data_IF_952757976511
#
_entry.id   IF_952757976511
#
_cell.length_a   1.000
_cell.length_b   1.000
_cell.length_c   1.000
_cell.angle_alpha   90.00
_cell.angle_beta   90.00
_cell.angle_gamma   90.00
#
_symmetry.space_group_name_H-M   'P 1'
#
loop_
_entity.id
_entity.type
_entity.pdbx_description
1 polymer ?
#
# COMPACT_ATOMS: atom_id res chain seq x y z
N UNK A 1 -24.47 8.02 26.31
CA UNK A 1 -23.30 8.04 26.15
C UNK A 1 -23.36 9.65 25.11
N UNK A 2 -22.63 10.29 24.91
CA UNK A 2 -22.59 11.73 24.05
C UNK A 2 -21.94 11.05 23.31
N UNK A 3 -22.32 10.95 22.22
CA UNK A 3 -21.27 10.03 21.00
C UNK A 3 -20.57 11.20 20.36
N UNK A 4 -21.23 12.61 20.60
CA UNK A 4 -20.32 13.84 19.72
C UNK A 4 -19.16 14.14 20.44
N UNK A 5 -19.34 14.35 21.41
CA UNK A 5 -18.15 15.01 23.16
C UNK A 5 -16.94 14.13 22.91
N UNK A 6 -17.18 12.40 23.11
CA UNK A 6 -15.98 11.48 22.72
C UNK A 6 -15.74 11.16 21.41
N UNK A 7 -15.87 11.87 20.57
CA UNK A 7 -15.73 11.56 18.90
C UNK A 7 -14.81 12.87 18.53
N UNK A 8 -15.16 13.93 19.34
CA UNK A 8 -14.18 14.98 19.22
C UNK A 8 -12.90 14.43 19.91
N UNK A 9 -13.39 14.22 21.33
CA UNK A 9 -11.94 13.93 21.89
C UNK A 9 -11.07 12.80 21.40
N UNK A 10 -11.60 11.68 20.92
CA UNK A 10 -11.05 10.88 20.13
C UNK A 10 -10.14 11.05 18.96
N UNK A 11 -10.73 12.26 18.30
CA UNK A 11 -10.15 13.17 16.86
C UNK A 11 -8.95 14.01 17.67
N UNK A 12 -9.09 14.67 18.44
CA UNK A 12 -8.59 15.27 19.01
C UNK A 12 -6.50 15.18 19.91
N UNK A 13 -7.19 13.83 20.38
CA UNK A 13 -5.99 12.84 21.18
C UNK A 13 -5.14 12.24 20.07
N UNK A 14 -5.83 12.36 18.79
CA UNK A 14 -4.71 11.13 17.73
C UNK A 14 -4.98 12.10 16.32
N UNK A 15 -4.64 13.75 16.58
CA UNK A 15 -4.92 14.40 15.08
C UNK A 15 -3.84 13.81 14.05
N UNK A 16 -2.54 13.75 14.77
CA UNK A 16 -1.28 13.43 13.39
C UNK A 16 -1.89 11.97 12.93
N UNK A 17 -2.46 10.58 13.16
CA UNK A 17 -2.89 9.52 12.83
C UNK A 17 -3.69 9.84 11.97
N UNK A 18 -5.55 10.69 12.29
CA UNK A 18 -6.01 11.08 11.57
C UNK A 18 -6.01 11.76 10.20
N UNK A 19 -4.94 12.71 10.43
CA UNK A 19 -4.38 13.46 9.24
C UNK A 19 -3.83 12.51 8.21
N UNK A 20 -2.76 11.79 8.34
CA UNK A 20 -2.25 10.90 7.97
C UNK A 20 -3.16 9.28 7.11
N UNK A 21 -3.60 9.03 7.54
CA UNK A 21 -5.00 8.04 7.33
C UNK A 21 -6.01 8.98 6.35
N UNK A 22 -6.12 10.27 6.35
CA UNK A 22 -7.01 11.46 5.68
C UNK A 22 -5.95 11.55 4.64
N UNK A 23 -5.24 11.99 4.67
CA UNK A 23 -4.04 12.35 3.48
C UNK A 23 -4.42 11.48 3.11
N UNK A 24 -3.55 10.22 3.24
CA UNK A 24 -3.86 9.09 2.38
C UNK A 24 -5.26 8.48 1.02
N UNK A 25 -6.50 8.63 2.35
CA UNK A 25 -7.45 8.43 1.19
C UNK A 25 -7.75 9.57 0.24
N UNK A 26 -7.51 11.21 0.83
CA UNK A 26 -7.30 11.90 -0.11
C UNK A 26 -6.31 11.99 -1.71
N UNK A 27 -5.06 11.14 -1.44
CA UNK A 27 -4.52 10.62 -2.46
C UNK A 27 -4.55 9.57 -3.43
N UNK A 28 -5.51 8.53 -2.72
CA UNK A 28 -5.92 7.76 -3.23
C UNK A 28 -7.08 8.27 -3.92
N UNK A 29 -8.26 8.98 -3.74
CA UNK A 29 -9.54 9.54 -4.52
C UNK A 29 -8.71 10.31 -5.55
N UNK A 30 -7.19 10.97 -5.55
CA UNK A 30 -6.89 12.46 -6.62
C UNK A 30 -6.13 11.16 -8.05
N UNK A 31 -5.79 9.71 -7.46
CA UNK A 31 -5.37 9.28 -8.05
C UNK A 31 -6.64 8.26 -9.27
N UNK A 32 -7.46 7.88 -8.22
CA UNK A 32 -8.76 7.48 -9.20
C UNK A 32 -9.39 7.82 -9.54
N UNK A 33 -9.33 9.56 -9.59
CA UNK A 33 -9.99 9.93 -10.71
C UNK A 33 -9.56 10.78 -12.00
N UNK A 34 -8.17 10.60 -11.30
CA UNK A 34 -6.88 11.17 -12.75
C UNK A 34 -6.89 9.73 -13.58
N UNK A 35 -6.95 8.57 -13.12
CA UNK A 35 -6.59 7.53 -14.13
C UNK A 35 -7.96 7.38 -15.18
N UNK A 36 -9.22 7.08 -14.11
CA UNK A 36 -10.26 7.49 -14.97
C UNK A 36 -10.63 8.77 -16.02
N UNK A 37 -10.57 10.13 -16.21
CA UNK A 37 -10.47 10.80 -16.50
C UNK A 37 -9.43 10.49 -17.57
N UNK A 38 -8.17 10.32 -17.41
CA UNK A 38 -7.37 10.17 -18.58
C UNK A 38 -7.57 8.50 -19.21
N UNK A 39 -7.75 7.65 -19.30
CA UNK A 39 -8.71 6.75 -20.02
C UNK A 39 -9.81 7.31 -20.75
N UNK A 40 -10.86 7.83 -19.68
CA UNK A 40 -11.97 8.14 -20.63
C UNK A 40 -11.84 9.61 -21.55
N UNK A 41 -10.15 9.93 -21.78
CA UNK A 41 -10.00 11.13 -22.48
C UNK A 41 -9.33 10.61 -23.43
N UNK A 42 -8.42 9.62 -23.49
CA UNK A 42 -8.07 8.27 -24.22
C UNK A 42 -8.93 7.51 -25.30
N UNK A 43 -9.78 7.85 -24.33
CA UNK A 43 -10.89 6.40 -25.39
C UNK A 43 -11.54 7.80 -26.69
N UNK A 44 -12.11 8.98 -25.92
CA UNK A 44 -12.72 9.98 -26.81
C UNK A 44 -11.81 10.52 -28.55
N UNK A 45 -10.38 10.17 -28.36
CA UNK A 45 -9.83 10.36 -28.84
C UNK A 45 -9.05 9.47 -29.91
N UNK A 46 -9.62 8.22 -29.50
CA UNK A 46 -9.38 6.72 -30.81
C UNK A 46 -10.75 6.81 -31.05
N UNK A 47 -11.63 7.60 -30.97
CA UNK A 47 -13.19 7.60 -31.66
C UNK A 47 -13.78 5.71 -31.84
N UNK A 48 -13.11 5.30 -30.44
CA UNK A 48 -14.19 3.96 -29.95
C UNK A 48 -15.47 4.35 -29.20
N UNK A 49 -16.88 4.60 -30.42
CA UNK A 49 -17.51 4.57 -29.15
C UNK A 49 -17.72 3.27 -28.51
N UNK A 50 -18.31 3.75 -27.42
CA UNK A 50 -18.72 2.62 -26.25
C UNK A 50 -17.54 1.78 -25.41
N UNK A 51 -16.61 1.83 -25.52
CA UNK A 51 -15.64 0.89 -24.17
C UNK A 51 -15.50 1.32 -23.22
N UNK A 52 -16.10 1.46 -22.33
CA UNK A 52 -16.29 2.38 -21.08
C UNK A 52 -15.36 1.30 -20.13
N UNK A 53 -14.31 0.85 -20.64
CA UNK A 53 -13.68 -0.31 -19.12
C UNK A 53 -13.14 0.39 -18.63
N UNK A 54 -13.16 0.52 -17.30
CA UNK A 54 -12.53 0.69 -15.55
C UNK A 54 -11.48 0.05 -15.68
N UNK A 55 -10.89 0.82 -16.43
CA UNK A 55 -9.25 0.20 -15.86
C UNK A 55 -9.22 -0.99 -14.36
N UNK A 56 -9.63 -1.80 -14.56
CA UNK A 56 -9.60 -3.11 -13.55
C UNK A 56 -8.26 -2.86 -12.48
N UNK A 57 -7.07 -2.66 -13.13
CA UNK A 57 -5.79 -2.68 -12.16
C UNK A 57 -5.81 -1.26 -11.66
N UNK A 58 -6.13 -0.26 -11.89
CA UNK A 58 -6.76 1.24 -11.23
C UNK A 58 -7.47 0.81 -10.30
N UNK A 59 -8.88 0.04 -10.47
CA UNK A 59 -9.41 -0.10 -9.47
C UNK A 59 -9.29 -1.04 -8.10
N UNK A 60 -8.26 -1.78 -8.82
CA UNK A 60 -7.95 -2.85 -7.82
C UNK A 60 -6.49 -2.55 -6.95
N UNK A 61 -5.54 -1.52 -7.08
CA UNK A 61 -4.81 -1.04 -7.09
C UNK A 61 -5.24 0.48 -5.44
N UNK A 62 -6.08 0.75 -6.13
CA UNK A 62 -6.71 1.76 -5.30
C UNK A 62 -7.69 0.94 -4.05
N UNK A 63 -8.10 0.10 -4.32
CA UNK A 63 -8.58 -0.40 -3.43
C UNK A 63 -7.83 -1.44 -2.52
N UNK A 64 -6.61 -1.63 -2.83
CA UNK A 64 -5.56 -2.47 -2.21
C UNK A 64 -5.14 -1.89 -1.23
N UNK A 65 -4.44 -0.42 -1.92
CA UNK A 65 -4.16 0.53 -1.01
C UNK A 65 -4.76 1.16 0.21
N UNK A 66 -5.57 1.39 -0.12
CA UNK A 66 -6.99 2.41 1.21
C UNK A 66 -7.20 0.95 1.71
N UNK A 67 -7.87 0.18 1.78
CA UNK A 67 -7.82 -1.57 2.58
C UNK A 67 -6.28 -1.23 3.32
N UNK A 68 -5.29 -1.19 2.99
CA UNK A 68 -3.38 -1.60 3.63
C UNK A 68 -3.88 -0.35 4.46
N UNK A 69 -4.08 0.93 4.29
CA UNK A 69 -3.83 2.18 5.27
C UNK A 69 -5.25 1.93 5.97
N UNK A 70 -6.28 1.21 6.06
CA UNK A 70 -7.26 1.63 6.97
C UNK A 70 -6.93 -0.08 7.85
N UNK A 71 -6.71 -0.77 7.37
CA UNK A 71 -6.12 -2.08 8.41
C UNK A 71 -5.09 -1.24 9.36
N UNK A 72 -3.96 -1.06 8.71
CA UNK A 72 -3.47 -0.15 9.37
C UNK A 72 -3.69 0.72 10.42
N UNK A 73 -4.56 2.27 10.12
CA UNK A 73 -4.85 2.29 10.85
C UNK A 73 -6.07 2.21 12.19
N UNK A 74 -7.08 0.97 11.85
CA UNK A 74 -7.35 0.40 12.71
C UNK A 74 -6.48 -0.41 13.75
N UNK A 75 -5.53 -0.72 13.06
CA UNK A 75 -4.71 -1.71 14.33
C UNK A 75 -3.80 -0.85 15.18
N UNK A 76 -3.77 0.20 14.64
CA UNK A 76 -3.16 1.27 15.67
C UNK A 76 -4.04 1.58 17.02
N UNK A 77 -5.17 1.75 16.56
CA UNK A 77 -6.18 2.31 17.44
C UNK A 77 -6.88 1.21 18.58
N UNK A 78 -5.99 -0.15 18.36
CA UNK A 78 -6.61 -1.52 19.28
C UNK A 78 -6.52 -1.35 20.50
N UNK A 79 -5.28 -0.40 20.98
CA UNK A 79 -4.91 -0.12 22.40
C UNK A 79 -6.45 0.68 23.05
N UNK A 80 -6.69 1.92 22.50
CA UNK A 80 -7.90 2.14 22.38
C UNK A 80 -9.05 1.77 22.55
N UNK A 81 -9.27 0.57 21.86
CA UNK A 81 -10.87 -0.04 21.64
C UNK A 81 -10.88 -0.99 22.62
N UNK A 82 -9.62 -0.91 23.07
CA UNK A 82 -9.50 -2.18 24.21
C UNK A 82 -9.78 -1.05 25.91
N UNK A 83 -9.02 -0.28 25.74
CA UNK A 83 -9.05 0.65 27.14
C UNK A 83 -10.83 1.22 27.00
N UNK A 84 -11.38 1.20 25.91
CA UNK A 84 -12.44 2.02 26.25
C UNK A 84 -13.71 0.83 26.56
N UNK A 85 -13.19 -0.86 25.88
CA UNK A 85 -13.96 -1.74 26.74
C UNK A 85 -13.69 -2.06 28.17
N UNK A 86 -13.00 -1.35 28.05
CA UNK A 86 -12.34 -1.89 29.96
C UNK A 86 -12.73 -1.13 30.27
N UNK A 87 -13.18 0.55 30.46
CA UNK A 87 -13.94 1.55 30.70
C UNK A 87 -15.37 1.08 31.05
N UNK A 88 -15.70 0.17 30.66
CA UNK A 88 -17.17 -0.52 30.09
C UNK A 88 -17.94 -0.07 29.28
N UNK A 89 -17.61 0.31 28.01
CA UNK A 89 -18.27 0.47 27.02
C UNK A 89 -18.61 -1.18 26.31
N UNK A 90 -19.69 -1.19 26.19
CA UNK A 90 -20.55 -2.09 24.97
C UNK A 90 -19.66 -2.36 23.97
N UNK A 91 -19.72 -3.49 23.06
CA UNK A 91 -19.04 -3.67 22.04
C UNK A 91 -19.64 -2.98 20.77
N UNK A 92 -21.32 -2.55 20.79
CA UNK A 92 -22.38 -2.45 20.12
C UNK A 92 -22.12 -1.13 19.89
N UNK A 93 -21.63 -0.34 21.45
CA UNK A 93 -21.34 1.19 21.41
C UNK A 93 -20.35 1.54 20.63
N UNK A 94 -19.44 1.01 20.70
CA UNK A 94 -18.33 0.59 19.81
C UNK A 94 -18.03 0.96 18.97
N UNK A 95 -18.78 0.18 18.19
CA UNK A 95 -19.20 -0.22 16.67
C UNK A 95 -20.03 0.93 16.65
N UNK A 96 -21.08 1.75 17.31
CA UNK A 96 -21.78 2.63 16.34
C UNK A 96 -20.90 3.90 16.64
N UNK A 97 -19.91 4.72 17.66
CA UNK A 97 -18.46 5.19 17.65
C UNK A 97 -18.40 5.25 15.75
N UNK A 98 -17.05 3.86 15.71
CA UNK A 98 -16.82 3.72 14.95
C UNK A 98 -17.11 3.64 13.71
N UNK A 99 -18.84 3.57 13.33
CA UNK A 99 -19.53 3.52 12.10
C UNK A 99 -19.51 5.44 11.82
N UNK A 100 -19.61 6.13 12.93
CA UNK A 100 -19.58 7.67 12.97
C UNK A 100 -18.56 8.52 12.74
N UNK A 101 -17.63 7.77 13.18
CA UNK A 101 -16.11 8.31 12.64
C UNK A 101 -15.77 8.04 11.16
N UNK A 102 -15.67 6.94 10.61
CA UNK A 102 -15.80 6.51 9.08
C UNK A 102 -16.49 7.04 8.49
N UNK A 103 -18.03 7.67 8.53
CA UNK A 103 -18.92 8.16 7.96
C UNK A 103 -18.47 9.83 8.12
N UNK A 104 -17.52 10.47 9.02
CA UNK A 104 -17.21 11.47 9.01
C UNK A 104 -15.78 11.03 8.17
N UNK A 105 -15.23 10.87 8.62
CA UNK A 105 -13.98 10.83 7.61
C UNK A 105 -14.36 10.72 6.51
N UNK A 106 -14.62 9.75 5.64
CA UNK A 106 -15.67 9.89 4.01
C UNK A 106 -16.12 11.00 4.04
N UNK A 107 -17.34 11.90 4.53
CA UNK A 107 -17.74 13.28 4.24
C UNK A 107 -16.35 14.28 4.21
N UNK A 108 -15.34 13.71 4.83
CA UNK A 108 -14.15 15.12 4.35
C UNK A 108 -13.49 14.10 3.36
N UNK A 109 -13.06 13.58 3.57
CA UNK A 109 -11.15 12.73 2.32
C UNK A 109 -11.85 12.58 0.94
N UNK A 110 -13.40 12.57 0.44
CA UNK A 110 -14.04 12.08 -1.03
C UNK A 110 -14.59 13.64 -1.32
N UNK A 111 -14.71 14.74 -0.70
CA UNK A 111 -15.26 16.11 -1.37
C UNK A 111 -13.57 16.53 -1.45
N UNK A 112 -12.51 16.85 -0.56
CA UNK A 112 -11.61 17.28 -0.28
C UNK A 112 -10.38 16.51 -1.62
N UNK A 113 -10.87 15.10 -2.02
CA UNK A 113 -10.31 14.25 -2.65
C UNK A 113 -10.60 14.49 -4.17
N UNK A 114 -11.88 14.74 -4.28
CA UNK A 114 -12.66 15.09 -5.67
C UNK A 114 -12.20 16.73 -6.57
N UNK A 115 -12.08 17.84 -5.02
CA UNK A 115 -11.79 18.86 -5.66
C UNK A 115 -10.16 19.04 -5.86
N UNK A 116 -9.90 18.48 -5.08
CA UNK A 116 -8.22 18.09 -5.64
C UNK A 116 -7.54 17.77 -6.96
N UNK A 117 -8.52 16.28 -7.45
CA UNK A 117 -8.94 15.94 -8.25
C UNK A 117 -9.06 16.34 -9.54
N UNK A 118 -10.05 17.33 -8.99
CA UNK A 118 -10.43 17.65 -10.69
C UNK A 118 -9.45 19.00 -11.27
N UNK A 119 -8.83 19.42 -10.54
CA UNK A 119 -7.43 20.35 -10.34
C UNK A 119 -6.26 19.72 -10.98
N UNK A 120 -6.21 18.39 -10.00
CA UNK A 120 -4.72 17.84 -10.65
C UNK A 120 -5.38 17.23 -12.29
N UNK A 121 -6.33 16.47 -12.09
CA UNK A 121 -6.44 15.59 -13.54
C UNK A 121 -6.35 16.62 -14.80
N UNK A 122 -6.87 17.85 -14.42
CA UNK A 122 -7.11 18.47 -16.01
C UNK A 122 -5.59 19.24 -15.88
N UNK A 123 -4.74 19.34 -14.69
CA UNK A 123 -3.25 20.12 -14.71
C UNK A 123 -2.30 18.81 -15.61
N UNK A 124 -2.69 17.35 -15.03
CA UNK A 124 -1.95 15.99 -15.59
C UNK A 124 -2.32 16.06 -17.37
N UNK A 125 -3.63 15.69 -17.77
CA UNK A 125 -4.37 15.38 -18.92
C UNK A 125 -3.88 16.73 -20.00
N UNK A 126 -3.88 18.24 -19.56
CA UNK A 126 -3.64 19.24 -20.71
C UNK A 126 -1.95 18.81 -20.60
N UNK A 127 -1.21 18.73 -19.88
CA UNK A 127 0.84 18.63 -20.21
C UNK A 127 0.35 17.12 -20.90
N UNK A 128 0.18 16.53 -20.83
CA UNK A 128 -0.01 15.16 -21.58
C UNK A 128 -0.74 15.12 -23.02
N UNK A 129 -1.59 15.98 -23.02
CA UNK A 129 -1.69 16.37 -24.44
C UNK A 129 -0.68 17.50 -25.28
N UNK A 130 -0.68 18.41 -24.53
CA UNK A 130 0.48 19.47 -24.64
C UNK A 130 1.67 18.80 -25.31
N UNK A 131 2.38 17.55 -24.80
CA UNK A 131 3.70 17.07 -25.17
C UNK A 131 3.02 15.60 -25.87
N UNK A 132 1.89 15.47 -26.26
CA UNK A 132 1.66 14.30 -27.44
C UNK A 132 1.47 15.45 -28.92
N UNK A 133 1.73 16.85 -28.79
CA UNK A 133 1.24 17.83 -29.93
C UNK A 133 0.06 18.46 -30.40
N UNK A 134 -0.99 17.80 -29.26
CA UNK A 134 -2.56 18.19 -29.70
C UNK A 134 -2.94 19.71 -28.52
N UNK A 135 -2.76 20.49 -29.93
CA UNK A 135 -2.83 21.93 -29.22
C UNK A 135 -4.34 22.39 -29.10
N UNK A 136 -5.39 21.32 -29.38
CA UNK A 136 -6.59 21.96 -28.76
C UNK A 136 -7.55 20.96 -28.45
N UNK A 137 -7.41 20.48 -27.27
CA UNK A 137 -8.08 19.63 -26.66
C UNK A 137 -9.61 20.11 -25.54
N UNK A 138 -9.88 20.13 -26.26
CA UNK A 138 -11.29 20.42 -24.92
C UNK A 138 -11.74 19.52 -23.99
N UNK A 139 -11.17 20.30 -22.93
CA UNK A 139 -11.57 19.15 -21.46
C UNK A 139 -12.44 19.55 -21.40
N UNK A 140 -13.28 17.92 -21.57
CA UNK A 140 -15.31 17.57 -20.92
C UNK A 140 -15.00 17.09 -19.87
N UNK A 141 -15.52 16.95 -18.58
CA UNK A 141 -15.90 16.54 -17.82
C UNK A 141 -17.11 15.46 -17.80
N UNK A 142 -17.05 13.93 -18.08
CA UNK A 142 -17.99 13.25 -18.07
C UNK A 142 -19.06 13.36 -16.70
N UNK A 143 -20.53 13.70 -16.05
CA UNK A 143 -20.89 13.36 -15.03
C UNK A 143 -20.54 11.98 -14.52
N UNK A 144 -20.49 10.54 -15.56
CA UNK A 144 -20.08 9.51 -15.26
C UNK A 144 -18.58 9.02 -14.16
N UNK A 145 -18.33 9.71 -14.69
CA UNK A 145 -17.00 9.55 -13.78
C UNK A 145 -16.75 10.53 -12.29
N UNK A 146 -17.62 11.54 -12.29
CA UNK A 146 -18.18 11.42 -10.80
C UNK A 146 -18.30 10.00 -9.86
N UNK A 147 -20.07 10.15 -10.66
CA UNK A 147 -20.97 8.75 -9.74
C UNK A 147 -20.09 7.94 -10.22
N UNK A 148 -18.97 7.33 -10.67
CA UNK A 148 -18.22 6.18 -10.72
C UNK A 148 -16.86 6.38 -9.32
N UNK A 149 -16.88 7.45 -9.07
CA UNK A 149 -15.60 8.05 -8.20
C UNK A 149 -16.32 7.71 -6.50
N UNK A 150 -17.26 8.27 -6.59
CA UNK A 150 -18.54 8.15 -5.46
C UNK A 150 -19.03 6.76 -5.14
N UNK A 151 -19.20 6.22 -5.85
CA UNK A 151 -19.76 4.92 -5.98
C UNK A 151 -18.60 4.23 -5.22
N UNK A 152 -17.17 3.66 -6.01
CA UNK A 152 -16.44 3.40 -5.34
C UNK A 152 -15.83 3.55 -4.02
N UNK A 153 -15.76 4.87 -3.64
CA UNK A 153 -15.05 5.07 -2.56
C UNK A 153 -16.32 4.47 -1.24
N UNK A 154 -17.95 4.74 -1.32
CA UNK A 154 -18.99 4.72 -0.74
C UNK A 154 -18.97 2.57 -0.21
N UNK A 155 -18.14 2.22 -1.30
CA UNK A 155 -18.46 0.22 -1.71
C UNK A 155 -16.73 0.21 -0.42
N UNK A 156 -16.15 1.27 -0.71
CA UNK A 156 -14.96 0.89 0.20
C UNK A 156 -15.14 1.14 1.50
N UNK A 157 -15.93 2.39 2.06
CA UNK A 157 -16.41 2.47 3.22
C UNK A 157 -16.87 1.52 4.02
N UNK A 158 -18.40 0.84 3.08
CA UNK A 158 -18.99 -0.15 3.32
C UNK A 158 -18.08 -1.32 3.76
N UNK A 159 -17.16 -1.83 3.17
CA UNK A 159 -16.02 -3.01 3.39
C UNK A 159 -15.33 -2.51 4.99
N UNK A 160 -14.96 -1.46 4.65
CA UNK A 160 -14.67 -0.64 6.23
C UNK A 160 -15.19 -1.02 7.55
N UNK A 161 -16.25 -0.56 7.18
CA UNK A 161 -17.59 -0.61 8.26
C UNK A 161 -17.44 -2.18 8.96
N UNK A 162 -17.49 -2.97 7.65
CA UNK A 162 -17.90 -4.62 8.08
C UNK A 162 -16.95 -5.10 8.67
N UNK A 163 -15.72 -4.73 8.20
CA UNK A 163 -14.21 -5.37 8.51
C UNK A 163 -14.12 -4.69 10.11
N UNK A 164 -14.50 -3.62 10.58
CA UNK A 164 -14.03 -3.27 11.83
C UNK A 164 -15.27 -3.42 12.81
N UNK A 165 -16.42 -3.60 11.77
CA UNK A 165 -17.30 -4.67 13.32
C UNK A 165 -16.88 -5.99 13.47
N UNK A 166 -16.28 -6.54 12.39
CA UNK A 166 -15.43 -8.38 12.45
C UNK A 166 -14.72 -8.13 13.65
N UNK A 167 -13.50 -7.24 13.08
CA UNK A 167 -12.79 -6.72 14.23
C UNK A 167 -12.57 -6.52 15.27
N UNK A 168 -13.52 -5.58 16.03
CA UNK A 168 -14.13 -5.53 17.22
C UNK A 168 -14.58 -6.47 18.41
N UNK A 169 -15.37 -7.66 17.88
CA UNK A 169 -15.85 -8.94 18.14
C UNK A 169 -14.70 -9.71 18.60
N UNK A 170 -13.72 -9.57 17.59
CA UNK A 170 -12.72 -10.60 17.84
C UNK A 170 -11.89 -10.26 19.06
N UNK A 171 -11.68 -9.08 19.32
CA UNK A 171 -11.09 -8.11 20.51
C UNK A 171 -12.21 -8.52 21.69
N UNK A 172 -13.26 -8.43 22.58
CA UNK A 172 -14.16 -8.82 23.34
C UNK A 172 -13.79 -10.29 23.59
N UNK A 173 -13.84 -11.47 21.80
CA UNK A 173 -13.57 -12.58 22.46
C UNK A 173 -12.18 -13.23 23.10
N UNK A 174 -11.14 -12.37 22.62
CA UNK A 174 -9.91 -12.09 23.61
C UNK A 174 -9.71 -11.92 24.73
N UNK A 175 -10.39 -10.76 25.14
CA UNK A 175 -10.45 -10.69 26.65
C UNK A 175 -11.04 -11.87 27.18
N UNK A 176 -12.29 -12.36 26.70
CA UNK A 176 -12.72 -13.58 27.57
C UNK A 176 -11.76 -14.86 27.43
N UNK A 177 -11.16 -15.04 26.64
CA UNK A 177 -9.88 -15.98 26.44
C UNK A 177 -8.70 -15.93 27.02
N UNK A 178 -8.41 -14.64 27.20
CA UNK A 178 -6.71 -14.25 28.38
C UNK A 178 -7.66 -14.70 29.40
N UNK A 179 -8.61 -14.53 29.96
CA UNK A 179 -9.06 -14.38 31.70
C UNK A 179 -8.99 -16.18 32.02
N UNK A 180 -9.13 -17.30 30.67
CA UNK A 180 -9.04 -18.28 30.80
C UNK A 180 -7.61 -18.63 30.68
N UNK A 181 -6.62 -18.49 29.86
CA UNK A 181 -5.22 -19.02 29.60
C UNK A 181 -4.17 -17.67 29.82
N UNK A 182 -3.65 -17.17 30.27
CA UNK A 182 -2.59 -16.95 30.63
C UNK A 182 -1.35 -17.74 29.92
N UNK A 183 -1.30 -17.82 29.05
CA UNK A 183 0.31 -18.23 28.31
C UNK A 183 0.42 -18.80 26.51
N UNK A 184 0.82 -17.94 25.69
CA UNK A 184 1.06 -18.09 24.69
C UNK A 184 -0.97 -18.69 23.52
N UNK A 185 -0.98 -17.73 23.05
CA UNK A 185 -1.85 -17.45 21.77
C UNK A 185 -0.97 -17.10 20.76
N UNK A 186 0.25 -17.59 20.01
CA UNK A 186 0.14 -17.53 18.83
C UNK A 186 -0.74 -18.93 18.20
N UNK A 187 -1.83 -17.78 17.93
CA UNK A 187 -3.25 -18.49 17.72
C UNK A 187 -3.23 -18.93 16.16
N UNK A 188 -3.60 -20.76 16.05
CA UNK A 188 -3.28 -20.92 14.17
C UNK A 188 -4.35 -19.74 13.21
N UNK A 189 -4.18 -18.81 13.50
CA UNK A 189 -5.17 -18.21 12.19
C UNK A 189 -3.74 -17.67 11.26
N UNK A 190 -2.88 -18.36 11.14
CA UNK A 190 -1.76 -18.45 10.16
C UNK A 190 -2.39 -19.23 8.42
N UNK A 191 -3.29 -20.08 8.90
CA UNK A 191 -3.72 -20.41 7.49
C UNK A 191 -4.69 -19.33 6.53
N UNK A 192 -5.34 -18.51 7.09
CA UNK A 192 -6.38 -17.60 6.32
C UNK A 192 -5.15 -17.07 5.41
N UNK A 193 -4.18 -16.34 6.33
CA UNK A 193 -2.95 -15.61 5.90
C UNK A 193 -2.42 -15.79 4.92
N UNK A 194 -1.80 -17.33 5.18
CA UNK A 194 -0.94 -17.64 3.91
C UNK A 194 -1.80 -17.87 2.40
N UNK A 195 -3.43 -17.91 2.75
CA UNK A 195 -3.95 -18.56 1.32
C UNK A 195 -4.53 -17.11 0.77
N UNK A 196 -4.68 -15.95 1.50
CA UNK A 196 -4.96 -14.31 0.82
C UNK A 196 -4.03 -14.20 -0.33
N UNK A 197 -2.95 -14.55 -0.25
CA UNK A 197 -2.12 -13.71 -1.62
C UNK A 197 -2.44 -14.87 -2.65
N UNK A 198 -2.64 -16.11 -2.51
CA UNK A 198 -3.45 -16.91 -3.35
C UNK A 198 -4.50 -17.14 -3.85
N UNK A 199 -5.69 -16.58 -2.92
CA UNK A 199 -6.92 -16.39 -3.81
C UNK A 199 -7.17 -14.68 -4.36
N UNK A 200 -5.80 -13.34 -3.56
CA UNK A 200 -5.80 -12.33 -4.15
C UNK A 200 -5.18 -13.10 -5.82
N UNK A 201 -4.26 -13.38 -5.58
CA UNK A 201 -4.07 -14.13 -7.14
C UNK A 201 -4.92 -15.11 -8.12
N UNK A 202 -5.57 -15.97 -7.68
CA UNK A 202 -6.45 -16.59 -8.57
C UNK A 202 -7.62 -15.42 -9.25
N UNK A 203 -7.73 -14.32 -8.26
CA UNK A 203 -8.64 -13.48 -8.52
C UNK A 203 -8.37 -12.85 -9.52
N UNK A 204 -7.03 -12.54 -9.55
CA UNK A 204 -6.37 -11.01 -10.97
C UNK A 204 -6.32 -12.16 -11.72
N UNK A 205 -5.86 -13.79 -11.91
CA UNK A 205 -5.99 -14.47 -12.94
C UNK A 205 -7.48 -14.34 -13.69
N UNK A 206 -8.16 -14.95 -12.90
CA UNK A 206 -9.89 -15.13 -13.40
C UNK A 206 -10.24 -14.00 -13.72
N UNK A 207 -10.08 -12.88 -13.53
CA UNK A 207 -10.76 -11.47 -13.75
C UNK A 207 -9.94 -11.24 -15.09
N UNK A 208 -8.81 -11.44 -14.86
CA UNK A 208 -8.11 -11.29 -16.86
C UNK A 208 -8.44 -11.85 -17.34
N UNK A 209 -9.18 -13.08 -17.26
CA UNK A 209 -9.47 -13.99 -18.24
C UNK A 209 -10.84 -13.79 -19.15
N UNK A 210 -11.61 -12.77 -18.06
CA UNK A 210 -12.72 -11.75 -18.71
C UNK A 210 -12.58 -10.27 -19.31
N UNK A 211 -11.89 -10.05 -18.95
CA UNK A 211 -11.36 -8.92 -19.84
C UNK A 211 -11.04 -9.80 -21.38
N UNK A 212 -11.93 -9.14 -22.30
CA UNK A 212 -11.69 -9.87 -23.80
C UNK A 212 -10.30 -9.13 -24.55
N UNK A 213 -9.05 -9.50 -23.97
CA UNK A 213 -7.83 -9.46 -24.08
C UNK A 213 -7.07 -10.45 -25.09
N UNK A 214 -6.36 -10.43 -25.87
CA UNK A 214 -5.64 -10.92 -27.01
C UNK A 214 -4.86 -12.30 -26.13
N UNK A 215 -4.56 -13.17 -26.21
CA UNK A 215 -3.93 -14.54 -26.02
C UNK A 215 -2.31 -14.05 -25.68
N UNK A 216 -1.93 -12.86 -26.40
CA UNK A 216 -0.59 -12.62 -26.38
C UNK A 216 -0.57 -11.14 -25.45
N UNK A 217 -1.41 -10.61 -25.03
CA UNK A 217 -1.47 -9.48 -23.88
C UNK A 217 -1.07 -9.83 -22.33
N UNK A 218 -2.19 -11.11 -22.46
CA UNK A 218 -2.26 -12.43 -21.38
C UNK A 218 -1.41 -12.57 -20.61
N UNK A 219 -0.52 -13.40 -21.69
CA UNK A 219 0.78 -14.04 -21.25
C UNK A 219 2.19 -12.70 -20.70
N UNK A 220 1.59 -11.21 -20.60
CA UNK A 220 2.65 -10.70 -20.11
C UNK A 220 1.74 -9.88 -18.47
N UNK A 221 0.99 -10.13 -18.74
CA UNK A 221 0.60 -9.86 -17.34
C UNK A 221 0.40 -10.87 -16.49
N UNK A 222 0.03 -12.40 -17.00
CA UNK A 222 -0.03 -13.79 -16.10
C UNK A 222 1.25 -13.91 -15.55
N UNK A 223 2.23 -13.77 -16.29
CA UNK A 223 3.47 -13.83 -16.15
C UNK A 223 4.33 -12.66 -14.60
N UNK A 224 3.51 -11.75 -15.60
CA UNK A 224 4.03 -10.61 -13.91
C UNK A 224 3.59 -11.00 -12.51
N UNK A 225 2.40 -11.27 -12.46
CA UNK A 225 2.18 -11.80 -11.66
C UNK A 225 2.71 -12.83 -10.73
N UNK A 226 2.99 -14.10 -11.60
CA UNK A 226 3.76 -14.74 -11.10
C UNK A 226 5.01 -14.80 -10.75
N UNK A 227 5.66 -13.63 -11.39
CA UNK A 227 7.34 -13.38 -10.93
C UNK A 227 6.88 -12.60 -9.74
N UNK A 228 6.16 -11.89 -9.38
CA UNK A 228 6.07 -11.10 -7.79
C UNK A 228 6.09 -11.82 -6.83
N UNK A 229 5.23 -13.18 -6.80
CA UNK A 229 4.67 -14.11 -5.85
C UNK A 229 5.93 -15.20 -5.55
N UNK A 230 6.56 -15.55 -6.62
CA UNK A 230 7.75 -16.34 -6.88
C UNK A 230 9.16 -15.34 -6.27
N UNK A 231 8.95 -14.28 -7.02
CA UNK A 231 10.27 -13.39 -5.74
C UNK A 231 9.97 -13.44 -4.36
N UNK A 232 8.72 -13.23 -3.73
CA UNK A 232 8.88 -12.70 -2.41
C UNK A 232 8.64 -14.13 -1.75
N UNK A 233 8.47 -15.53 -2.25
CA UNK A 233 8.49 -16.75 -1.76
C UNK A 233 10.29 -17.03 -1.63
N UNK A 234 11.11 -16.50 -2.14
CA UNK A 234 12.53 -16.69 -2.63
C UNK A 234 12.93 -15.78 -1.61
N UNK A 235 12.37 -14.76 -1.28
CA UNK A 235 12.90 -13.66 -0.07
C UNK A 235 12.96 -14.31 0.96
N UNK A 236 11.75 -14.98 1.31
CA UNK A 236 11.16 -15.23 2.54
C UNK A 236 12.29 -16.71 2.77
N UNK A 237 12.46 -17.10 1.80
CA UNK A 237 13.53 -18.42 2.01
C UNK A 237 14.71 -17.91 2.03
N UNK A 238 14.87 -16.83 1.48
CA UNK A 238 16.26 -16.59 1.57
C UNK A 238 16.59 -15.64 3.01
N UNK A 239 15.50 -14.98 3.14
CA UNK A 239 15.52 -14.66 5.17
C UNK A 239 15.86 -15.84 6.00
N UNK A 240 14.93 -16.82 6.08
CA UNK A 240 15.04 -17.91 6.48
C UNK A 240 16.58 -18.40 6.67
N UNK A 241 17.44 -18.56 5.33
CA UNK A 241 18.35 -19.48 5.25
C UNK A 241 19.57 -18.52 6.17
N UNK A 242 19.72 -16.71 5.63
CA UNK A 242 20.36 -16.01 6.28
C UNK A 242 20.28 -15.75 7.51
N UNK A 243 19.05 -16.14 8.55
CA UNK A 243 19.02 -16.08 9.80
C UNK A 243 19.65 -17.65 10.10
N UNK A 244 19.43 -18.47 9.69
CA UNK A 244 20.37 -20.13 10.16
C UNK A 244 21.87 -19.58 9.77
N UNK A 245 21.91 -19.27 9.12
CA UNK A 245 23.32 -18.39 8.58
C UNK A 245 24.19 -17.58 9.84
N UNK A 246 23.57 -16.31 10.27
CA UNK A 246 23.93 -15.85 11.06
C UNK A 246 24.14 -16.37 12.47
N UNK A 247 22.84 -17.54 12.98
CA UNK A 247 23.10 -18.21 13.83
C UNK A 247 24.46 -19.14 13.82
N UNK A 248 24.40 -19.68 13.04
CA UNK A 248 26.12 -20.32 12.96
C UNK A 248 27.21 -20.02 12.96
N UNK A 249 27.44 -18.75 13.22
CA UNK A 249 28.24 -18.10 13.41
C UNK A 249 28.17 -18.04 15.32
N UNK A 250 29.01 -18.08 15.84
CA UNK A 250 28.89 -18.02 16.62
C UNK A 250 29.67 -16.87 17.70
N UNK A 251 30.36 -16.67 17.31
CA UNK A 251 31.08 -15.39 17.45
C UNK A 251 30.21 -14.08 16.90
N UNK A 252 29.85 -13.88 16.07
CA UNK A 252 28.76 -13.09 15.45
C UNK A 252 27.16 -13.14 16.30
N UNK A 253 26.61 -14.23 16.54
CA UNK A 253 25.44 -14.61 17.05
C UNK A 253 25.50 -14.52 18.13
N UNK A 254 26.35 -14.51 19.21
CA UNK A 254 26.46 -14.08 20.99
C UNK A 254 26.59 -12.86 21.04
N UNK A 255 27.38 -12.58 20.15
CA UNK A 255 27.44 -10.85 20.38
C UNK A 255 26.29 -9.72 20.29
N UNK A 256 25.61 -10.27 19.06
CA UNK A 256 24.39 -10.05 18.73
C UNK A 256 23.09 -10.57 18.68
N UNK A 257 22.93 -11.12 19.41
CA UNK A 257 21.99 -12.28 19.95
C UNK A 257 20.55 -11.41 20.22
N UNK A 258 20.14 -10.42 20.11
CA UNK A 258 18.99 -9.37 20.37
C UNK A 258 18.62 -8.82 19.48
N UNK A 259 19.88 -8.61 18.61
CA UNK A 259 19.61 -7.64 17.55
C UNK A 259 19.27 -8.55 16.04
N UNK A 260 19.77 -9.91 15.98
CA UNK A 260 19.40 -10.99 14.95
C UNK A 260 17.92 -11.53 15.27
N UNK A 261 17.60 -11.71 16.44
CA UNK A 261 16.53 -12.44 17.06
C UNK A 261 15.09 -11.24 16.76
N UNK A 262 15.47 -10.26 17.12
CA UNK A 262 14.83 -8.75 16.76
C UNK A 262 14.47 -8.50 15.01
N UNK A 263 15.53 -8.58 14.10
CA UNK A 263 15.71 -8.52 12.91
C UNK A 263 14.53 -10.04 12.25
N UNK A 264 14.55 -11.13 12.58
CA UNK A 264 13.83 -11.65 12.22
C UNK A 264 12.31 -11.85 12.83
N UNK A 265 12.26 -11.32 13.57
CA UNK A 265 10.61 -11.59 14.59
C UNK A 265 10.04 -10.27 13.52
N UNK A 266 11.35 -8.74 13.74
CA UNK A 266 10.29 -7.94 12.64
C UNK A 266 10.23 -7.96 11.10
N UNK A 267 11.19 -9.57 10.60
CA UNK A 267 10.79 -9.53 9.23
C UNK A 267 9.43 -10.54 8.87
N UNK A 268 9.38 -11.59 9.97
CA UNK A 268 8.37 -12.25 10.16
C UNK A 268 6.76 -11.73 10.39
N UNK A 269 6.79 -10.83 11.57
CA UNK A 269 5.65 -9.93 11.27
C UNK A 269 4.95 -9.13 10.23
N UNK A 270 5.96 -8.48 9.33
CA UNK A 270 5.97 -7.51 8.94
C UNK A 270 5.79 -7.75 7.53
N UNK A 271 6.07 -9.55 6.98
CA UNK A 271 6.10 -9.99 5.98
C UNK A 271 5.06 -9.42 4.89
N UNK A 272 3.72 -9.62 4.94
CA UNK A 272 2.43 -9.54 4.79
C UNK A 272 2.45 -7.58 4.20
N UNK A 273 2.69 -6.73 4.85
CA UNK A 273 2.86 -5.69 4.67
C UNK A 273 3.72 -5.31 3.77
N UNK A 274 5.50 -5.93 3.74
CA UNK A 274 6.45 -5.63 2.99
C UNK A 274 6.25 -6.47 1.75
N UNK A 275 5.26 -7.65 1.43
CA UNK A 275 4.80 -8.26 0.42
C UNK A 275 3.56 -7.29 -0.50
N UNK A 276 2.74 -6.90 0.23
CA UNK A 276 1.85 -6.04 -0.39
C UNK A 276 2.08 -4.67 -1.22
N UNK A 277 3.11 -4.09 -0.37
CA UNK A 277 3.63 -2.61 -0.70
C UNK A 277 4.33 -2.73 -1.94
N UNK A 278 5.05 -4.45 -1.82
CA UNK A 278 6.24 -4.84 -2.94
C UNK A 278 5.17 -4.65 -4.24
N UNK A 279 3.71 -5.37 -4.08
CA UNK A 279 3.18 -5.64 -4.98
C UNK A 279 2.70 -4.52 -5.86
N UNK A 280 1.97 -3.47 -5.30
CA UNK A 280 1.81 -2.44 -5.39
C UNK A 280 2.57 -1.60 -6.33
N UNK A 281 3.32 -1.59 -5.52
CA UNK A 281 4.54 -0.68 -7.04
C UNK A 281 4.82 -1.14 -7.80
N UNK A 282 5.26 -2.72 -7.81
CA UNK A 282 5.58 -4.14 -9.08
C UNK A 282 4.42 -3.62 -9.86
N UNK A 283 3.00 -3.66 -10.12
CA UNK A 283 1.80 -3.72 -10.72
C UNK A 283 1.96 -2.65 -11.56
N UNK A 284 2.56 -1.19 -10.65
CA UNK A 284 2.60 0.09 -11.87
C UNK A 284 3.84 0.21 -12.74
N UNK A 285 4.98 -0.25 -11.88
CA UNK A 285 6.38 -0.35 -13.00
C UNK A 285 5.83 -1.25 -14.04
N UNK A 286 5.02 -2.17 -13.88
CA UNK A 286 5.02 -3.38 -14.91
C UNK A 286 3.61 -2.23 -15.70
N UNK A 287 3.03 -2.08 -15.54
CA UNK A 287 2.06 -0.92 -16.69
C UNK A 287 2.89 -0.56 -17.12
N UNK A 288 3.83 0.81 -16.88
CA UNK A 288 4.97 1.42 -17.54
C UNK A 288 5.26 0.38 -18.89
N UNK A 289 5.56 -0.77 -18.41
CA UNK A 289 6.38 -1.58 -19.08
C UNK A 289 5.59 -2.28 -20.36
N UNK A 290 4.44 -2.57 -19.59
CA UNK A 290 3.09 -3.24 -21.00
C UNK A 290 3.16 -2.16 -21.72
N UNK A 291 2.91 -1.04 -21.97
CA UNK A 291 2.46 -0.27 -22.48
C UNK A 291 3.84 -0.27 -23.46
N UNK A 292 4.77 -0.07 -23.50
CA UNK A 292 6.27 -0.19 -24.09
C UNK A 292 6.42 -1.06 -25.18
N UNK A 293 5.74 -2.43 -24.89
CA UNK A 293 5.79 -3.56 -25.94
C UNK A 293 5.56 -3.59 -27.17
N UNK A 294 6.27 -3.39 -28.19
CA UNK A 294 6.15 -3.78 -29.89
C UNK A 294 4.65 -4.05 -30.35
N UNK A 295 4.11 -5.33 -29.70
CA UNK A 295 3.11 -6.25 -29.96
C UNK A 295 1.70 -5.31 -29.59
N UNK A 296 1.89 -4.20 -28.21
CA UNK A 296 0.71 -3.41 -27.67
C UNK A 296 0.92 -2.03 -29.02
N UNK A 297 2.19 -1.80 -28.95
CA UNK A 297 2.10 -0.60 -30.22
C UNK A 297 1.79 -0.37 -31.07
N UNK A 298 1.66 -1.67 -31.80
CA UNK A 298 0.91 -2.01 -33.26
C UNK A 298 -0.56 -1.90 -33.56
N UNK A 299 -0.99 -2.46 -32.57
CA UNK A 299 -2.58 -2.84 -32.25
C UNK A 299 -3.11 -1.91 -31.59
N UNK A 300 -2.57 -0.23 -30.53
CA UNK A 300 -2.80 0.86 -30.78
C UNK A 300 -2.28 1.56 -31.49
N UNK A 301 -2.71 1.65 -32.56
CA UNK A 301 -2.59 2.88 -33.38
C UNK A 301 -2.75 4.27 -33.26
N UNK A 302 -2.85 4.26 -31.85
CA UNK A 302 -3.14 5.43 -30.39
C UNK A 302 -1.81 6.01 -30.05
N UNK A 303 -0.85 4.91 -30.50
CA UNK A 303 0.49 4.91 -29.62
C UNK A 303 1.39 6.04 -30.57
N UNK A 304 0.94 5.97 -31.75
CA UNK A 304 1.40 6.72 -33.06
C UNK A 304 0.91 8.39 -32.84
N UNK A 305 -0.36 7.95 -32.24
CA UNK A 305 -1.22 9.54 -31.97
C UNK A 305 -0.84 10.56 -31.31
N UNK A 306 -0.38 9.50 -29.70
CA UNK A 306 0.16 9.75 -28.38
C UNK A 306 1.87 11.01 -28.73
N UNK A 307 2.34 10.13 -29.27
CA UNK A 307 3.90 9.79 -29.47
C UNK A 307 4.36 9.51 -28.38
N UNK A 308 5.48 8.55 -28.00
CA UNK A 308 6.22 7.94 -27.46
C UNK A 308 6.30 8.79 -25.65
N UNK A 309 6.61 10.02 -26.07
CA UNK A 309 6.61 11.12 -25.01
C UNK A 309 5.99 10.90 -24.12
N UNK A 310 4.61 11.19 -24.21
CA UNK A 310 3.22 11.47 -23.61
C UNK A 310 3.17 10.50 -22.65
N UNK A 311 2.75 9.01 -23.24
CA UNK A 311 2.82 7.68 -22.69
C UNK A 311 3.40 7.36 -21.59
N UNK A 312 4.99 7.67 -21.66
CA UNK A 312 5.93 7.14 -20.79
C UNK A 312 5.69 8.30 -19.77
N UNK A 313 5.52 9.84 -19.81
CA UNK A 313 5.14 10.75 -18.74
C UNK A 313 3.90 10.32 -17.79
N UNK A 314 2.60 9.90 -18.41
CA UNK A 314 1.59 9.29 -17.55
C UNK A 314 2.07 8.14 -16.78
N UNK A 315 2.38 7.54 -16.88
CA UNK A 315 2.40 6.17 -16.11
C UNK A 315 4.20 6.78 -15.43
N UNK A 316 4.89 7.50 -15.46
CA UNK A 316 6.29 7.80 -14.73
C UNK A 316 5.23 9.01 -13.37
N UNK A 317 4.28 9.76 -13.85
CA UNK A 317 3.34 10.06 -13.17
C UNK A 317 2.91 9.01 -12.17
N UNK A 318 2.26 8.43 -12.44
CA UNK A 318 1.42 6.96 -11.77
C UNK A 318 2.21 6.42 -10.40
N UNK A 319 3.51 6.04 -11.34
CA UNK A 319 4.44 5.48 -10.36
C UNK A 319 4.81 6.65 -9.25
N UNK A 320 4.65 7.50 -9.55
CA UNK A 320 5.08 8.74 -8.24
C UNK A 320 4.25 8.44 -7.24
N UNK A 321 3.10 8.79 -7.63
CA UNK A 321 1.73 8.86 -6.53
C UNK A 321 1.79 7.33 -5.75
N UNK A 322 2.29 6.08 -6.66
CA UNK A 322 2.40 4.74 -6.06
C UNK A 322 3.29 5.10 -4.75
N UNK A 323 4.91 5.40 -5.28
CA UNK A 323 5.62 5.86 -4.06
C UNK A 323 4.93 6.76 -2.88
N UNK A 324 4.92 7.11 -2.83
CA UNK A 324 3.88 8.37 -1.72
C UNK A 324 2.96 7.76 -1.18
N UNK A 325 2.22 6.85 -2.04
CA UNK A 325 1.23 5.97 -1.22
C UNK A 325 2.24 4.47 -0.69
N UNK A 326 2.78 4.24 -0.77
CA UNK A 326 3.76 2.93 -0.11
C UNK A 326 4.58 3.46 1.30
N UNK A 327 4.88 4.59 1.21
CA UNK A 327 5.38 5.96 2.13
C UNK A 327 4.92 6.14 2.86
N UNK A 328 3.48 6.68 2.99
CA UNK A 328 2.51 6.85 3.88
C UNK A 328 2.14 5.59 4.73
N UNK A 329 1.86 4.23 4.04
CA UNK A 329 1.46 2.90 4.76
C UNK A 329 2.70 2.66 5.27
N UNK A 330 3.70 2.79 5.07
CA UNK A 330 5.36 2.61 6.01
C UNK A 330 5.31 3.47 6.72
N UNK A 331 4.64 4.43 7.19
CA UNK A 331 4.99 5.12 8.12
C UNK A 331 4.30 5.41 9.05
N UNK A 332 2.61 4.89 8.80
CA UNK A 332 1.76 4.65 9.40
C UNK A 332 1.75 3.22 10.19
N UNK A 333 2.55 2.45 9.85
CA UNK A 333 2.85 0.72 9.92
C UNK A 333 3.72 1.47 11.11
N UNK A 334 5.25 1.52 11.45
CA UNK A 334 6.04 2.47 12.05
C UNK A 334 5.53 2.75 13.54
N UNK A 335 4.64 3.85 12.75
CA UNK A 335 3.82 4.51 14.38
C UNK A 335 3.32 3.79 15.17
N UNK A 336 2.80 2.37 14.64
CA UNK A 336 2.06 1.56 15.50
C UNK A 336 3.21 0.57 16.18
N UNK A 337 4.41 0.19 15.57
CA UNK A 337 5.55 -0.58 15.77
C UNK A 337 6.43 0.38 17.25
N UNK A 338 6.81 1.61 16.97
CA UNK A 338 7.08 2.04 17.50
C UNK A 338 6.20 2.70 18.65
N UNK A 339 5.12 2.36 18.93
CA UNK A 339 4.21 2.58 20.40
C UNK A 339 4.17 1.03 21.22
N UNK A 340 4.34 -0.12 20.38
CA UNK A 340 4.66 -1.35 20.75
C UNK A 340 6.11 -1.65 21.55
N UNK A 341 7.03 -0.37 20.92
CA UNK A 341 8.58 -0.89 20.77
C UNK A 341 8.63 0.48 22.25
N UNK A 342 7.81 1.19 22.32
CA UNK A 342 7.78 1.33 24.25
C UNK A 342 8.19 0.79 25.12
N UNK A 343 6.58 -0.69 25.25
CA UNK A 343 6.77 -1.28 25.89
C UNK A 343 8.08 -2.61 25.67
N UNK A 344 8.53 -2.84 24.49
CA UNK A 344 10.07 -3.80 24.34
C UNK A 344 10.80 -3.36 24.95
N UNK A 345 10.83 -1.78 24.82
CA UNK A 345 12.00 -0.89 25.76
C UNK A 345 11.97 -1.67 27.17
N UNK A 346 11.07 -1.36 28.12
CA UNK A 346 11.18 -1.43 29.33
C UNK A 346 11.60 -3.15 29.41
N UNK A 347 11.48 -4.15 28.50
CA UNK A 347 11.68 -5.22 28.88
C UNK A 347 13.65 -5.35 28.74
N UNK A 348 14.02 -4.54 27.76
CA UNK A 348 15.03 -4.65 27.37
C UNK A 348 16.05 -3.94 28.07
N UNK A 349 15.76 -2.74 29.13
CA UNK A 349 16.45 -2.56 30.36
C UNK A 349 16.46 -3.49 31.49
N UNK A 350 15.63 -4.07 31.34
CA UNK A 350 15.25 -5.20 32.75
C UNK A 350 16.15 -6.47 32.11
N UNK A 351 16.87 -6.13 30.50
CA UNK A 351 18.33 -7.20 30.38
C UNK A 351 19.26 -6.62 30.64
N UNK A 352 19.23 -5.37 30.61
CA UNK A 352 20.77 -5.03 30.95
C UNK A 352 21.18 -4.38 29.99
N UNK A 353 20.35 -3.84 28.62
CA UNK A 353 20.65 -3.36 27.68
C UNK A 353 20.74 -1.38 27.69
N UNK A 354 21.88 -0.72 27.57
CA UNK A 354 22.15 0.70 27.42
C UNK A 354 21.07 1.19 26.10
N UNK A 355 20.86 2.71 26.58
CA UNK A 355 19.60 3.52 25.14
C UNK A 355 20.57 2.90 24.22
N UNK A 356 21.86 3.67 23.39
CA UNK A 356 22.67 3.52 22.94
C UNK A 356 22.65 2.22 21.55
N UNK A 357 22.32 0.78 22.75
CA UNK A 357 21.58 -0.21 21.79
C UNK A 357 20.63 -0.56 21.72
N UNK A 358 19.50 0.03 22.26
CA UNK A 358 18.35 -0.01 21.76
C UNK A 358 17.99 0.65 20.76
N UNK A 359 18.57 1.88 20.79
CA UNK A 359 18.67 2.54 19.33
C UNK A 359 19.02 2.10 18.31
N UNK A 360 20.14 1.88 18.64
CA UNK A 360 21.03 1.47 17.30
C UNK A 360 19.73 -0.25 16.82
N UNK A 361 19.30 -1.12 17.55
CA UNK A 361 17.88 -2.72 17.51
C UNK A 361 16.68 -1.44 16.81
N UNK A 362 16.73 -0.53 16.65
CA UNK A 362 15.47 -0.01 16.27
C UNK A 362 15.65 0.53 15.02
N UNK A 363 17.00 1.22 15.01
CA UNK A 363 17.40 1.86 13.83
C UNK A 363 17.23 1.07 12.78
N UNK A 364 17.79 -0.41 12.80
CA UNK A 364 18.02 -1.57 12.45
C UNK A 364 16.66 -2.16 11.70
N UNK A 365 16.19 -2.42 12.95
CA UNK A 365 14.63 -2.59 12.49
C UNK A 365 13.62 -1.45 11.37
N UNK A 366 14.09 -0.86 11.62
CA UNK A 366 13.17 0.57 10.71
C UNK A 366 13.82 0.32 9.27
N UNK A 367 15.64 0.28 9.00
CA UNK A 367 15.77 0.07 7.98
C UNK A 367 15.73 -1.15 7.11
N UNK A 368 15.23 -2.16 7.63
CA UNK A 368 15.11 -3.52 7.07
C UNK A 368 13.73 -3.18 6.89
N UNK A 369 12.87 -3.04 7.42
CA UNK A 369 11.24 -2.89 6.66
C UNK A 369 10.65 -1.53 5.66
N UNK A 370 11.42 -0.67 5.87
CA UNK A 370 11.88 0.46 5.12
C UNK A 370 12.39 0.23 3.14
N UNK A 371 13.52 -0.20 3.23
CA UNK A 371 14.26 -1.07 2.30
C UNK A 371 13.66 -2.06 1.71
N UNK A 372 13.34 -3.35 2.19
CA UNK A 372 12.98 -4.44 2.09
C UNK A 372 12.24 -5.00 0.83
N UNK A 373 10.74 -4.17 0.82
CA UNK A 373 9.70 -3.77 -0.50
C UNK A 373 10.58 -3.55 -1.49
N UNK A 374 11.34 -2.24 -1.44
CA UNK A 374 12.15 -2.16 -2.74
C UNK A 374 12.79 -2.69 -3.58
N UNK A 375 13.87 -3.73 -2.56
CA UNK A 375 14.75 -4.76 -2.37
C UNK A 375 13.89 -5.75 -3.75
N UNK A 376 12.38 -6.22 -2.88
CA UNK A 376 11.94 -7.13 -3.66
C UNK A 376 11.27 -6.62 -4.95
N UNK A 377 10.61 -5.27 -4.58
CA UNK A 377 10.36 -4.90 -6.45
C UNK A 377 11.50 -4.92 -7.40
N UNK A 378 12.51 -4.10 -6.86
CA UNK A 378 13.57 -4.13 -7.86
C UNK A 378 13.80 -5.77 -8.32
N UNK A 379 14.25 -6.72 -7.65
CA UNK A 379 14.25 -7.99 -8.44
C UNK A 379 12.96 -8.75 -8.89
N UNK A 380 11.86 -8.15 -8.54
CA UNK A 380 10.69 -8.87 -9.45
C UNK A 380 10.49 -8.14 -10.66
N UNK A 381 11.22 -7.03 -11.06
CA UNK A 381 11.05 -6.00 -12.26
C UNK A 381 12.06 -6.55 -13.25
N UNK A 382 13.40 -6.93 -12.64
CA UNK A 382 14.89 -7.51 -13.09
C UNK A 382 14.13 -8.95 -14.11
N UNK A 383 13.90 -9.74 -13.00
CA UNK A 383 13.68 -11.27 -13.24
C UNK A 383 12.20 -11.27 -14.52
N UNK A 384 11.30 -10.40 -14.45
CA UNK A 384 9.87 -10.50 -15.53
C UNK A 384 10.75 -9.80 -16.69
N UNK A 385 11.61 -8.90 -17.01
CA UNK A 385 12.22 -8.39 -18.05
C UNK A 385 13.01 -9.48 -18.89
N UNK A 386 13.61 -10.06 -18.26
CA UNK A 386 14.48 -11.49 -18.47
C UNK A 386 13.40 -12.38 -19.23
N UNK A 387 12.34 -12.85 -18.14
CA UNK A 387 11.73 -13.99 -18.89
C UNK A 387 10.55 -13.45 -19.82
N UNK A 388 10.24 -12.31 -20.13
CA UNK A 388 9.34 -11.81 -21.66
C UNK A 388 9.94 -11.67 -22.25
N UNK A 389 11.65 -11.72 -22.40
CA UNK A 389 12.71 -11.36 -23.32
C UNK A 389 11.85 -10.07 -23.80
N UNK A 390 11.83 -8.97 -23.11
CA UNK A 390 11.80 -7.77 -23.72
C UNK A 390 13.39 -7.10 -24.28
N UNK A 391 13.39 -6.53 -25.15
CA UNK A 391 14.56 -6.60 -25.69
C UNK A 391 15.67 -6.07 -24.82
N UNK A 392 16.94 -6.63 -24.76
CA UNK A 392 18.00 -6.44 -23.99
C UNK A 392 18.11 -5.28 -24.13
N UNK A 393 17.55 -4.63 -23.05
CA UNK A 393 18.06 -3.07 -22.27
C UNK A 393 17.03 -2.87 -21.14
N UNK A 394 18.01 -3.14 -19.66
CA UNK A 394 17.13 -1.88 -18.72
C UNK A 394 17.08 -0.63 -19.13
N UNK A 395 15.94 -0.04 -19.96
CA UNK A 395 15.94 1.48 -20.87
C UNK A 395 16.29 2.35 -19.34
N UNK A 396 16.87 3.26 -20.03
CA UNK A 396 17.32 4.27 -18.88
C UNK A 396 16.36 4.95 -18.09
N UNK A 397 14.74 4.63 -18.63
CA UNK A 397 13.70 5.30 -17.97
C UNK A 397 13.52 4.46 -16.57
N UNK A 398 13.53 3.47 -16.67
CA UNK A 398 13.43 2.22 -15.21
C UNK A 398 14.59 2.24 -14.65
N UNK A 399 16.10 2.49 -14.76
CA UNK A 399 16.83 3.06 -14.06
C UNK A 399 16.45 4.28 -13.47
N UNK A 400 15.98 5.56 -14.13
CA UNK A 400 15.42 6.68 -13.31
C UNK A 400 14.59 6.17 -12.48
N UNK A 401 13.59 5.75 -12.49
CA UNK A 401 12.16 5.03 -12.10
C UNK A 401 12.50 4.79 -10.62
N UNK A 402 13.34 3.85 -10.87
CA UNK A 402 13.93 3.40 -9.58
C UNK A 402 14.92 3.95 -8.67
N UNK A 403 15.65 5.24 -8.96
CA UNK A 403 16.36 5.83 -8.68
C UNK A 403 15.27 6.69 -7.73
N UNK A 404 14.30 7.30 -8.32
CA UNK A 404 13.54 8.40 -7.68
C UNK A 404 12.76 7.20 -6.65
N UNK A 405 12.22 6.26 -7.15
CA UNK A 405 11.79 5.31 -6.38
C UNK A 405 12.77 5.56 -4.67
N UNK A 406 13.98 5.17 -4.87
CA UNK A 406 14.47 5.44 -4.06
C UNK A 406 14.91 6.34 -3.19
N UNK A 407 14.85 7.59 -3.94
CA UNK A 407 15.28 8.91 -3.26
C UNK A 407 13.76 9.26 -2.32
N UNK A 408 12.65 9.10 -3.32
CA UNK A 408 11.12 9.14 -2.26
C UNK A 408 11.12 7.98 -1.05
N UNK A 409 11.89 7.46 -0.96
CA UNK A 409 11.83 6.26 0.12
C UNK A 409 12.99 6.73 1.08
N UNK A 410 14.25 6.74 0.88
CA UNK A 410 15.44 7.37 1.76
C UNK A 410 14.41 8.94 2.57
N UNK A 411 14.36 9.75 1.58
CA UNK A 411 13.42 10.86 2.24
C UNK A 411 12.09 10.37 3.56
N UNK A 412 11.05 9.51 2.76
CA UNK A 412 10.21 9.03 4.37
C UNK A 412 10.78 8.59 5.33
N UNK A 413 12.03 7.51 4.89
CA UNK A 413 12.98 6.84 5.95
C UNK A 413 13.59 8.09 6.66
N UNK A 414 14.39 9.34 6.58
CA UNK A 414 14.76 10.41 7.25
C UNK A 414 13.98 10.75 8.00
N UNK A 415 12.50 10.92 7.48
CA UNK A 415 11.57 11.82 8.41
C UNK A 415 11.52 11.03 9.41
N UNK A 416 11.05 9.80 9.41
CA UNK A 416 10.74 9.06 10.44
C UNK A 416 11.73 8.80 11.29
N UNK A 417 12.95 8.75 11.01
CA UNK A 417 14.37 8.61 11.85
C UNK A 417 14.34 9.80 12.86
N UNK A 418 14.00 10.85 11.68
CA UNK A 418 14.04 11.86 12.78
C UNK A 418 12.88 11.75 14.26
N UNK A 419 11.84 11.69 13.98
CA UNK A 419 10.46 11.70 14.98
C UNK A 419 10.80 10.75 15.81
N UNK A 420 11.23 9.51 15.46
CA UNK A 420 11.91 8.45 16.57
C UNK A 420 12.83 9.10 17.62
N UNK A 421 14.03 9.68 16.86
CA UNK A 421 14.90 10.43 18.08
C UNK A 421 14.42 11.39 18.52
N UNK A 422 13.33 12.41 18.09
CA UNK A 422 12.85 13.17 18.94
C UNK A 422 11.88 12.80 20.01
N UNK A 423 11.10 11.67 19.65
CA UNK A 423 10.45 10.96 20.64
C UNK A 423 11.20 9.63 21.69
N UNK A 424 11.70 9.63 21.74
CA UNK A 424 13.11 8.66 22.54
C UNK A 424 13.97 10.11 23.68
N UNK A 425 13.86 11.07 23.08
CA UNK A 425 14.19 12.39 24.20
C UNK A 425 13.45 12.79 25.00
#
# INVERSE_FOLDING_TARGET
MNYGKMLKQTIKLNLDQYFLYIFSLIISVIFFFTELTLYNSYVVVIKQKNVFVLPAIAVFNTALWSILTYISFVKHRQKEFATFLALGMTCNELKILLLLENILNFLIYVPIGLILGIIFSKIIVLFIFKLAGICAFTFKFKSIIYIITIGHYILLTIIFILWTSKFINSLSLLKIANYKNSHMAYSKKDKLLKIAPYILMLFCIHFNERMALNLQSRYYINYSLICIVVIFILFLIFINIFIVFAKKSKNFYYKRIFLINELEDSLKDNKIIIFFIAFLNFTFIISERIANLTSVKTRFNTYNIFQMSSFNTIYIFIVLLSFIASSTILYLKIKIDLDNWQFEKIKLYNIGLIDEEIDSILLCKLRLIFFSHIFITTLASIVYLYICKLGKEFTINTIKIFICYFIIQLLGYIVTRIKVIETNR
#
